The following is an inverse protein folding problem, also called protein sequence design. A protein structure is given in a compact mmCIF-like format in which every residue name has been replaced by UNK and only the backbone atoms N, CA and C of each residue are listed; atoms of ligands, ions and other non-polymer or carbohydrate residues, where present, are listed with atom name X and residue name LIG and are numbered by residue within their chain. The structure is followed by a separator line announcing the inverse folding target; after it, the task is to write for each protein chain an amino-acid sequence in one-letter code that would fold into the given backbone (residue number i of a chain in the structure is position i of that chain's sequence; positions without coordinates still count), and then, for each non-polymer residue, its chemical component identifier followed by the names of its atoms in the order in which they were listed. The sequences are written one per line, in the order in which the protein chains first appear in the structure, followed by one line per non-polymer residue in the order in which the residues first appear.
data_IF_344788285176
#
_entry.id   IF_344788285176
#
_cell.length_a   1.000
_cell.length_b   1.000
_cell.length_c   1.000
_cell.angle_alpha   90.00
_cell.angle_beta   90.00
_cell.angle_gamma   90.00
#
_symmetry.space_group_name_H-M   'P 1'
#
loop_
_entity.id
_entity.type
_entity.pdbx_description
1 polymer ?
#
# COMPACT_ATOMS: atom_id res chain seq x y z
N UNK A 1 62.45 -85.25 -67.34
CA UNK A 1 61.32 -85.34 -66.42
C UNK A 1 61.31 -83.67 -65.65
N UNK A 2 61.04 -83.16 -65.87
CA UNK A 2 60.80 -81.60 -65.83
C UNK A 2 59.55 -80.99 -64.60
N UNK A 3 59.45 -80.95 -63.94
CA UNK A 3 58.74 -79.82 -62.99
C UNK A 3 57.50 -80.88 -61.87
N UNK A 4 57.89 -80.30 -60.43
CA UNK A 4 57.00 -80.28 -59.21
C UNK A 4 57.87 -79.90 -58.31
N UNK A 5 58.79 -78.51 -58.37
CA UNK A 5 58.94 -77.72 -57.25
C UNK A 5 58.67 -76.56 -58.05
N UNK A 6 58.17 -75.52 -56.88
CA UNK A 6 57.65 -74.07 -56.52
C UNK A 6 56.31 -73.99 -57.30
N UNK A 7 55.35 -74.58 -56.57
CA UNK A 7 53.69 -73.06 -56.16
C UNK A 7 53.76 -73.20 -54.73
N UNK A 8 54.34 -73.27 -53.61
CA UNK A 8 53.76 -73.02 -52.10
C UNK A 8 54.72 -72.02 -51.46
N UNK A 9 55.39 -70.76 -52.82
CA UNK A 9 55.66 -69.60 -51.39
C UNK A 9 55.37 -68.61 -52.42
N UNK A 10 54.47 -68.15 -53.27
CA UNK A 10 54.09 -67.18 -53.89
C UNK A 10 53.41 -66.12 -53.06
N UNK A 11 52.49 -66.28 -52.00
CA UNK A 11 51.28 -65.99 -51.56
C UNK A 11 51.61 -65.40 -50.00
N UNK A 12 52.61 -66.25 -49.78
CA UNK A 12 53.11 -65.57 -48.08
C UNK A 12 52.83 -64.12 -47.91
N UNK A 13 54.04 -63.22 -48.88
CA UNK A 13 54.34 -61.56 -48.86
C UNK A 13 52.81 -60.97 -48.75
N UNK A 14 51.80 -61.31 -49.80
CA UNK A 14 51.04 -60.78 -49.85
C UNK A 14 49.79 -60.97 -49.07
N UNK A 15 49.63 -61.79 -48.43
CA UNK A 15 48.79 -62.37 -47.15
C UNK A 15 49.36 -61.53 -46.12
N UNK A 16 50.89 -61.41 -46.04
CA UNK A 16 51.80 -60.63 -44.44
C UNK A 16 50.92 -58.98 -44.61
N UNK A 17 50.70 -58.87 -46.05
CA UNK A 17 50.78 -57.62 -46.13
C UNK A 17 49.05 -56.95 -45.81
N UNK A 18 48.00 -57.69 -46.35
CA UNK A 18 46.82 -57.74 -45.94
C UNK A 18 46.76 -57.80 -44.31
N UNK A 19 47.24 -58.63 -44.29
CA UNK A 19 47.31 -58.89 -42.48
C UNK A 19 47.60 -57.86 -41.86
N UNK A 20 48.71 -57.04 -42.12
CA UNK A 20 49.72 -56.12 -42.02
C UNK A 20 48.29 -54.88 -42.05
N UNK A 21 47.75 -54.77 -43.01
CA UNK A 21 46.76 -53.36 -43.59
C UNK A 21 45.58 -53.50 -42.59
N UNK A 22 44.99 -55.08 -42.17
CA UNK A 22 44.02 -55.31 -41.74
C UNK A 22 44.12 -55.02 -39.92
N UNK A 23 45.38 -55.57 -39.52
CA UNK A 23 45.66 -54.86 -37.98
C UNK A 23 45.79 -53.65 -37.66
N UNK A 24 46.51 -52.74 -38.83
CA UNK A 24 45.94 -50.88 -39.26
C UNK A 24 44.36 -50.43 -38.86
N UNK A 25 43.90 -50.81 -40.11
CA UNK A 25 42.23 -50.62 -40.16
C UNK A 25 41.70 -51.12 -38.77
N UNK A 26 42.05 -52.80 -38.28
CA UNK A 26 41.48 -52.67 -36.55
C UNK A 26 41.76 -51.60 -35.57
N UNK A 27 43.28 -51.01 -35.59
CA UNK A 27 43.67 -50.16 -34.84
C UNK A 27 42.78 -48.97 -34.79
N UNK A 28 42.74 -48.68 -35.97
CA UNK A 28 42.11 -46.91 -36.53
C UNK A 28 40.82 -47.12 -35.79
N UNK A 29 39.75 -48.58 -35.89
CA UNK A 29 38.74 -48.60 -35.54
C UNK A 29 38.41 -48.81 -33.82
N UNK A 30 39.52 -48.89 -33.07
CA UNK A 30 39.52 -49.57 -31.95
C UNK A 30 39.98 -47.74 -31.13
N UNK A 31 41.33 -47.15 -32.03
CA UNK A 31 41.02 -45.70 -31.47
C UNK A 31 39.65 -44.67 -31.86
N UNK A 32 39.30 -45.25 -32.85
CA UNK A 32 37.90 -44.18 -33.03
C UNK A 32 36.80 -44.93 -32.02
N UNK A 33 36.52 -45.79 -31.62
CA UNK A 33 35.47 -46.18 -30.71
C UNK A 33 36.33 -45.78 -29.12
N UNK A 34 37.29 -45.58 -29.16
CA UNK A 34 37.97 -44.73 -27.81
C UNK A 34 37.33 -43.50 -28.03
N UNK A 35 37.76 -43.21 -28.83
CA UNK A 35 37.19 -41.33 -28.99
C UNK A 35 35.47 -41.20 -28.77
N UNK A 36 35.14 -42.30 -29.53
CA UNK A 36 33.62 -42.19 -29.88
C UNK A 36 32.86 -42.47 -28.33
N UNK A 37 33.60 -43.49 -27.36
CA UNK A 37 33.41 -43.54 -26.20
C UNK A 37 33.36 -42.23 -25.04
N UNK A 38 34.42 -42.04 -25.28
CA UNK A 38 35.05 -40.57 -24.51
C UNK A 38 33.83 -39.53 -24.35
N UNK A 39 33.42 -39.49 -26.02
CA UNK A 39 32.43 -38.13 -26.33
C UNK A 39 31.27 -38.46 -25.29
N UNK A 40 30.67 -39.71 -25.78
CA UNK A 40 29.44 -40.67 -25.55
C UNK A 40 29.16 -40.52 -23.85
N UNK A 41 30.38 -40.55 -23.23
CA UNK A 41 30.60 -40.05 -21.36
C UNK A 41 30.69 -39.04 -21.12
N UNK A 42 31.26 -37.91 -21.84
CA UNK A 42 30.95 -36.54 -21.57
C UNK A 42 29.49 -36.18 -22.00
N UNK A 43 29.06 -36.74 -22.93
CA UNK A 43 27.69 -35.87 -23.01
C UNK A 43 26.51 -36.49 -21.88
N UNK A 44 26.78 -37.60 -21.74
CA UNK A 44 26.03 -38.30 -20.46
C UNK A 44 25.99 -37.23 -19.23
N UNK A 45 27.57 -37.38 -19.06
CA UNK A 45 27.90 -36.13 -17.82
C UNK A 45 27.26 -34.62 -18.31
N UNK A 46 26.87 -34.14 -19.07
CA UNK A 46 26.69 -32.93 -19.19
C UNK A 46 24.94 -33.02 -19.01
N UNK A 47 24.03 -34.35 -19.75
CA UNK A 47 22.85 -34.39 -19.99
C UNK A 47 22.31 -34.37 -18.28
N UNK A 48 23.16 -35.41 -17.29
CA UNK A 48 22.64 -35.65 -16.18
C UNK A 48 22.59 -34.14 -15.69
N UNK A 49 23.81 -33.26 -15.83
CA UNK A 49 23.98 -32.46 -15.15
C UNK A 49 22.74 -31.18 -15.63
N UNK A 50 22.59 -30.45 -17.00
CA UNK A 50 21.31 -30.24 -17.26
C UNK A 50 20.00 -30.73 -16.84
N UNK A 51 19.99 -31.96 -16.77
CA UNK A 51 18.80 -32.14 -16.26
C UNK A 51 18.34 -32.11 -14.67
N UNK A 52 19.47 -32.48 -13.89
CA UNK A 52 19.61 -31.80 -12.14
C UNK A 52 19.17 -30.24 -12.05
N UNK A 53 19.80 -29.68 -13.34
CA UNK A 53 19.93 -28.01 -13.13
C UNK A 53 18.51 -27.73 -13.15
N UNK A 54 17.78 -28.12 -14.54
CA UNK A 54 16.54 -27.75 -14.23
C UNK A 54 15.26 -28.39 -13.80
N UNK A 55 15.70 -29.42 -13.28
CA UNK A 55 15.08 -29.87 -12.11
C UNK A 55 15.38 -28.81 -10.27
N UNK A 56 16.45 -28.01 -9.96
CA UNK A 56 16.22 -27.09 -9.37
C UNK A 56 15.47 -25.67 -9.99
N UNK A 57 15.76 -25.33 -11.36
CA UNK A 57 15.37 -24.15 -11.96
C UNK A 57 13.34 -24.50 -11.65
N UNK A 58 13.07 -25.72 -11.97
CA UNK A 58 11.33 -25.79 -12.11
C UNK A 58 10.84 -25.57 -10.15
N UNK A 59 12.00 -26.42 -9.44
CA UNK A 59 11.67 -25.21 -7.70
C UNK A 59 11.63 -24.12 -7.57
N UNK A 60 12.55 -23.40 -7.96
CA UNK A 60 13.10 -22.08 -7.99
C UNK A 60 12.26 -21.79 -8.44
N UNK A 61 11.58 -21.52 -9.66
CA UNK A 61 10.22 -20.97 -10.48
C UNK A 61 8.99 -21.04 -9.63
N UNK A 62 8.68 -22.25 -9.38
CA UNK A 62 7.35 -22.01 -8.57
C UNK A 62 7.48 -21.42 -7.49
N UNK A 63 8.57 -21.35 -6.79
CA UNK A 63 8.59 -20.53 -5.07
C UNK A 63 8.76 -19.17 -5.60
N UNK A 64 9.23 -18.85 -6.50
CA UNK A 64 9.26 -17.37 -6.96
C UNK A 64 8.15 -17.22 -8.06
N UNK A 65 7.17 -17.76 -8.24
CA UNK A 65 5.62 -17.45 -8.62
C UNK A 65 4.65 -16.81 -7.93
N UNK A 66 4.95 -17.57 -6.66
CA UNK A 66 4.60 -17.44 -5.65
C UNK A 66 4.74 -15.88 -4.57
N UNK A 67 5.90 -15.82 -4.82
CA UNK A 67 6.74 -14.67 -3.60
C UNK A 67 6.18 -13.72 -5.05
N UNK A 68 6.15 -13.62 -6.32
CA UNK A 68 6.00 -12.23 -7.42
C UNK A 68 4.69 -12.24 -7.64
N UNK A 69 3.66 -13.16 -6.91
CA UNK A 69 2.23 -13.15 -6.97
C UNK A 69 2.13 -11.65 -6.10
N UNK A 70 2.51 -12.01 -4.91
CA UNK A 70 2.64 -11.57 -3.78
C UNK A 70 3.29 -10.18 -3.72
N UNK A 71 3.89 -9.88 -4.12
CA UNK A 71 5.07 -8.54 -4.10
C UNK A 71 4.19 -7.92 -5.96
N UNK A 72 3.54 -8.08 -6.78
CA UNK A 72 2.31 -7.52 -7.58
C UNK A 72 1.19 -7.21 -7.21
N UNK A 73 0.80 -7.80 -5.94
CA UNK A 73 -0.57 -7.60 -5.39
C UNK A 73 -0.23 -6.54 -4.36
N UNK A 74 1.33 -6.68 -3.84
CA UNK A 74 1.36 -5.52 -2.59
C UNK A 74 1.74 -4.11 -3.14
N UNK A 75 2.26 -4.42 -4.74
CA UNK A 75 2.51 -3.19 -5.39
C UNK A 75 1.52 -2.78 -5.72
N UNK A 76 0.40 -3.21 -5.99
CA UNK A 76 -0.75 -2.59 -6.96
C UNK A 76 -0.95 -2.81 -8.26
N UNK A 77 0.33 -3.77 -8.81
CA UNK A 77 0.90 -3.90 -10.30
C UNK A 77 -0.26 -5.00 -11.21
N UNK A 78 -0.65 -5.86 -9.99
CA UNK A 78 -1.73 -6.64 -11.08
C UNK A 78 -2.66 -6.14 -11.61
N UNK A 79 -2.51 -6.69 -13.31
CA UNK A 79 -3.38 -6.23 -14.25
C UNK A 79 -5.25 -6.55 -13.34
N UNK A 80 -5.73 -5.95 -14.03
CA UNK A 80 -7.09 -5.66 -13.51
C UNK A 80 -7.48 -5.34 -12.29
N UNK A 81 -7.10 -4.81 -11.71
CA UNK A 81 -7.03 -4.39 -10.28
C UNK A 81 -7.24 -3.12 -10.44
N UNK A 82 -7.39 -2.19 -8.90
CA UNK A 82 -7.73 -0.73 -9.04
C UNK A 82 -6.03 -0.23 -8.83
N UNK A 83 -5.09 -1.11 -8.84
CA UNK A 83 -3.85 -0.20 -8.85
C UNK A 83 -3.28 -0.19 -7.60
N UNK A 84 -4.02 -0.37 -6.32
CA UNK A 84 -3.90 0.18 -4.83
C UNK A 84 -2.48 -0.36 -4.34
N UNK A 85 -1.64 -0.18 -4.04
CA UNK A 85 -0.65 -0.92 -3.62
C UNK A 85 -1.04 -1.39 -1.89
N UNK A 86 -0.19 -1.76 -0.93
CA UNK A 86 -0.50 -2.12 0.06
C UNK A 86 -0.56 -1.33 1.44
N UNK A 87 0.19 -0.35 1.01
CA UNK A 87 0.32 0.55 2.09
C UNK A 87 -0.84 1.83 2.08
N UNK A 88 -1.32 2.14 0.90
CA UNK A 88 -2.55 3.03 0.17
C UNK A 88 -3.56 2.27 0.79
N UNK A 89 -3.75 0.99 0.49
CA UNK A 89 -4.92 0.29 0.79
C UNK A 89 -4.76 0.13 2.23
N UNK A 90 -4.08 0.50 3.53
CA UNK A 90 -4.39 0.41 4.92
C UNK A 90 -4.84 1.56 4.99
N UNK A 91 -3.89 2.41 4.52
CA UNK A 91 -3.76 4.20 4.85
C UNK A 91 -5.57 4.49 4.14
N UNK A 92 -6.37 3.73 3.59
CA UNK A 92 -7.43 4.37 2.73
C UNK A 92 -8.57 3.35 4.06
N UNK A 93 -8.21 2.73 4.76
CA UNK A 93 -8.89 1.58 5.58
C UNK A 93 -8.69 2.75 6.77
N UNK A 94 -7.78 3.38 6.88
CA UNK A 94 -7.90 4.14 8.69
C UNK A 94 -9.00 5.43 8.20
N UNK A 95 -8.33 5.60 6.72
CA UNK A 95 -9.10 7.03 6.82
C UNK A 95 -11.21 7.04 7.02
N UNK A 96 -11.28 5.59 6.18
CA UNK A 96 -12.44 5.30 6.47
C UNK A 96 -12.76 5.08 7.86
N UNK A 97 -12.32 4.71 8.42
CA UNK A 97 -12.88 4.56 10.14
C UNK A 97 -12.59 5.72 10.78
N UNK A 98 -11.86 7.08 10.17
CA UNK A 98 -11.67 8.24 10.84
C UNK A 98 -13.06 8.81 10.08
N UNK A 99 -13.69 8.48 9.17
CA UNK A 99 -14.42 9.43 8.20
C UNK A 99 -15.80 9.02 9.21
N UNK A 100 -16.16 7.50 9.59
CA UNK A 100 -17.33 7.38 10.07
C UNK A 100 -17.28 7.45 11.65
N UNK A 101 -15.90 7.86 12.58
CA UNK A 101 -15.43 8.53 13.54
C UNK A 101 -16.08 10.19 13.58
N UNK A 102 -15.93 10.98 12.19
CA UNK A 102 -15.95 12.05 12.40
C UNK A 102 -17.71 11.90 11.88
N UNK A 103 -18.02 11.35 11.15
CA UNK A 103 -19.92 11.50 11.03
C UNK A 103 -20.71 11.26 12.08
N UNK A 104 -20.46 10.56 13.01
CA UNK A 104 -20.97 10.40 14.62
C UNK A 104 -21.36 12.02 15.02
N UNK A 105 -20.37 12.82 14.54
CA UNK A 105 -20.73 14.16 15.59
C UNK A 105 -21.12 14.77 14.46
N UNK A 106 -20.33 15.02 13.13
CA UNK A 106 -20.98 15.74 12.00
C UNK A 106 -22.38 15.53 11.66
N UNK A 107 -23.19 14.63 12.14
CA UNK A 107 -24.38 14.17 12.15
C UNK A 107 -25.51 15.14 12.97
N UNK A 108 -25.01 15.54 13.93
CA UNK A 108 -25.76 16.28 14.86
C UNK A 108 -25.34 17.43 14.51
N UNK A 109 -24.24 18.18 14.56
CA UNK A 109 -23.67 19.42 14.13
C UNK A 109 -24.92 19.57 12.72
N UNK A 110 -24.32 19.25 11.74
CA UNK A 110 -25.29 19.74 10.55
C UNK A 110 -26.64 19.44 10.51
N UNK A 111 -27.07 18.42 11.40
CA UNK A 111 -28.82 18.31 11.04
C UNK A 111 -28.85 17.18 10.77
N UNK A 112 -27.73 16.56 9.88
CA UNK A 112 -27.76 15.05 9.69
C UNK A 112 -28.24 16.14 8.06
N UNK A 113 -28.13 16.93 7.71
CA UNK A 113 -28.11 17.54 6.10
C UNK A 113 -27.17 16.83 4.93
N UNK A 114 -25.81 16.59 5.84
CA UNK A 114 -24.85 16.12 4.94
C UNK A 114 -23.85 14.50 5.76
N UNK A 115 -22.98 14.22 5.14
CA UNK A 115 -22.16 13.27 5.53
C UNK A 115 -21.30 13.37 4.80
N UNK A 116 -19.83 13.04 5.17
CA UNK A 116 -18.66 12.93 4.99
C UNK A 116 -18.45 11.89 3.88
N UNK A 117 -17.94 11.55 2.60
CA UNK A 117 -17.79 9.95 2.16
C UNK A 117 -16.23 10.05 1.42
N UNK A 118 -15.48 8.54 1.36
CA UNK A 118 -14.65 8.29 1.04
C UNK A 118 -14.95 8.12 -0.04
N UNK A 119 -14.10 8.87 -1.20
CA UNK A 119 -14.33 8.73 -2.82
C UNK A 119 -14.06 7.64 -3.16
N UNK A 120 -14.73 7.04 -3.79
CA UNK A 120 -14.45 5.52 -4.58
C UNK A 120 -13.78 5.10 -5.67
N UNK A 121 -12.96 3.77 -5.58
CA UNK A 121 -11.55 4.00 -6.45
C UNK A 121 -11.97 3.98 -7.67
N UNK A 122 -13.09 3.78 -8.08
CA UNK A 122 -13.89 4.01 -9.72
C UNK A 122 -13.89 5.59 -10.04
N UNK A 123 -13.75 6.36 -8.87
CA UNK A 123 -13.85 7.62 -9.49
C UNK A 123 -12.76 8.07 -9.75
N UNK A 124 -11.77 8.04 -8.83
CA UNK A 124 -10.29 8.54 -8.72
C UNK A 124 -9.74 8.78 -9.75
N UNK A 125 -9.28 9.97 -10.45
CA UNK A 125 -8.36 10.23 -11.37
C UNK A 125 -6.96 9.08 -11.43
N UNK A 126 -6.75 8.85 -12.25
CA UNK A 126 -5.58 8.19 -12.36
C UNK A 126 -3.99 8.34 -12.32
N UNK A 127 -4.05 9.59 -12.16
CA UNK A 127 -2.69 10.35 -11.70
C UNK A 127 -3.14 11.31 -10.35
N UNK A 128 -3.16 10.72 -8.97
CA UNK A 128 -3.12 11.84 -7.84
C UNK A 128 -2.63 10.96 -6.64
N UNK A 129 -2.62 11.40 -5.41
CA UNK A 129 -2.33 10.94 -4.28
C UNK A 129 -3.61 9.41 -4.15
N UNK A 130 -3.60 8.63 -4.71
CA UNK A 130 -4.64 7.97 -5.07
C UNK A 130 -5.65 7.43 -3.60
N UNK A 131 -6.61 7.71 -3.26
CA UNK A 131 -7.51 6.62 -2.46
C UNK A 131 -7.66 7.47 -1.37
N UNK A 132 -7.40 8.47 -0.73
CA UNK A 132 -7.93 8.91 0.17
C UNK A 132 -8.32 10.60 -0.12
N UNK A 133 -9.43 10.85 -1.13
CA UNK A 133 -10.02 11.94 -1.57
C UNK A 133 -11.71 11.40 -0.86
N UNK A 134 -11.79 12.93 -0.53
CA UNK A 134 -12.97 13.16 0.72
C UNK A 134 -14.52 13.77 -0.12
N UNK A 135 -15.59 13.07 -0.21
CA UNK A 135 -16.78 13.89 -0.62
C UNK A 135 -17.70 13.85 0.00
N UNK A 136 -18.83 14.43 0.09
CA UNK A 136 -19.82 14.85 0.95
C UNK A 136 -20.97 13.98 -0.04
N UNK A 137 -22.15 13.38 1.00
CA UNK A 137 -23.27 13.13 0.70
C UNK A 137 -24.21 13.64 1.24
N UNK A 138 -24.97 14.40 0.02
CA UNK A 138 -26.14 15.53 0.47
C UNK A 138 -27.19 15.33 0.99
N UNK A 139 -28.40 15.02 2.37
CA UNK A 139 -29.11 14.49 2.12
C UNK A 139 -30.14 14.81 1.63
N UNK A 140 -30.61 16.33 1.43
CA UNK A 140 -31.29 17.05 0.59
C UNK A 140 -31.29 16.57 -1.06
N UNK A 141 -30.14 16.48 -1.58
CA UNK A 141 -30.04 16.47 -3.01
C UNK A 141 -30.16 15.00 -3.61
N UNK A 142 -29.59 14.06 -2.71
CA UNK A 142 -29.37 12.96 -2.76
C UNK A 142 -28.14 12.58 -3.60
N UNK A 143 -27.68 12.61 -3.50
CA UNK A 143 -26.07 13.35 -4.41
C UNK A 143 -24.57 13.28 -3.53
N UNK A 144 -24.06 12.60 -4.19
CA UNK A 144 -22.19 12.26 -3.83
C UNK A 144 -22.14 13.98 -4.35
N UNK A 145 -21.02 14.67 -4.10
CA UNK A 145 -20.73 16.09 -4.20
C UNK A 145 -18.85 16.43 -3.72
N UNK A 146 -18.26 17.27 -4.34
CA UNK A 146 -16.87 17.22 -3.93
C UNK A 146 -17.12 18.21 -2.84
N UNK A 147 -16.47 18.54 -1.79
CA UNK A 147 -16.25 18.90 -0.38
C UNK A 147 -15.85 20.30 -0.82
N UNK A 148 -15.16 20.62 -2.43
CA UNK A 148 -15.17 22.05 -2.12
C UNK A 148 -16.67 22.96 -2.98
N UNK A 149 -17.27 22.06 -2.90
CA UNK A 149 -18.82 22.88 -2.89
C UNK A 149 -19.34 23.09 -1.71
N UNK A 150 -18.77 22.63 -0.09
CA UNK A 150 -19.55 23.16 0.98
C UNK A 150 -19.10 24.71 1.27
N UNK A 151 -20.05 25.49 2.08
CA UNK A 151 -20.23 26.72 2.18
C UNK A 151 -19.33 26.81 3.38
N UNK A 152 -18.98 27.80 3.92
CA UNK A 152 -18.28 27.88 4.90
C UNK A 152 -18.48 27.17 6.06
N UNK A 153 -19.47 27.47 6.39
CA UNK A 153 -19.88 27.11 7.96
C UNK A 153 -19.98 25.53 7.96
N UNK A 154 -20.33 24.76 6.52
CA UNK A 154 -20.18 23.62 6.05
C UNK A 154 -19.17 22.97 6.14
N UNK A 155 -17.68 23.47 5.77
CA UNK A 155 -16.58 23.06 5.40
C UNK A 155 -15.97 23.31 6.91
N UNK A 156 -16.45 24.42 7.67
CA UNK A 156 -16.13 24.38 9.30
C UNK A 156 -16.20 22.99 9.90
N UNK A 157 -17.70 22.75 9.79
CA UNK A 157 -18.41 21.88 10.62
C UNK A 157 -17.88 20.60 10.12
N UNK A 158 -17.23 19.93 8.82
CA UNK A 158 -16.73 19.05 8.09
C UNK A 158 -15.28 18.62 8.94
N UNK A 159 -14.69 19.98 8.83
CA UNK A 159 -13.35 19.80 8.94
C UNK A 159 -12.94 19.35 10.96
N UNK A 160 -13.92 20.43 11.56
CA UNK A 160 -13.70 20.11 12.81
C UNK A 160 -14.35 18.28 12.95
N UNK A 161 -15.18 18.26 12.58
CA UNK A 161 -16.05 16.35 12.63
C UNK A 161 -14.47 15.67 12.26
N UNK A 162 -13.85 16.23 11.06
CA UNK A 162 -12.92 15.11 10.84
C UNK A 162 -11.85 15.13 11.57
N UNK A 163 -11.61 16.46 12.60
CA UNK A 163 -9.56 16.30 13.00
C UNK A 163 -10.09 15.67 14.42
N UNK A 164 -11.88 15.42 15.25
CA UNK A 164 -12.11 14.69 15.93
C UNK A 164 -12.07 13.69 16.06
N UNK A 165 -13.06 13.06 14.50
CA UNK A 165 -12.31 11.18 14.30
C UNK A 165 -11.32 10.90 14.02
N UNK A 166 -10.73 11.84 13.66
CA UNK A 166 -8.89 11.70 13.46
C UNK A 166 -8.53 11.01 14.75
N UNK A 167 -8.74 12.09 15.69
CA UNK A 167 -7.51 11.76 16.95
C UNK A 167 -8.64 10.44 17.69
N UNK A 168 -9.78 10.29 17.56
CA UNK A 168 -10.50 8.98 18.25
C UNK A 168 -9.77 8.03 17.88
N UNK A 169 -9.52 7.64 16.19
CA UNK A 169 -8.67 6.64 15.54
C UNK A 169 -7.42 6.52 16.01
N UNK A 170 -6.38 7.65 15.95
CA UNK A 170 -5.32 7.59 16.52
C UNK A 170 -4.94 7.05 18.38
N UNK A 171 -6.05 8.00 18.80
CA UNK A 171 -5.84 7.33 20.19
C UNK A 171 -6.00 5.47 20.33
N UNK A 172 -6.97 5.09 19.93
CA UNK A 172 -7.16 4.17 19.88
C UNK A 172 -6.20 3.43 18.83
N UNK A 173 -5.60 3.31 17.84
CA UNK A 173 -4.80 2.40 16.83
C UNK A 173 -3.02 2.68 17.90
N UNK A 174 -2.90 3.67 18.47
CA UNK A 174 -1.35 3.76 18.82
C UNK A 174 -1.52 3.68 20.37
N UNK A 175 -2.40 3.29 21.44
CA UNK A 175 -2.41 3.00 22.86
C UNK A 175 -1.64 3.70 23.29
N UNK A 176 -0.66 4.16 23.36
CA UNK A 176 0.38 5.34 24.21
C UNK A 176 0.65 6.58 23.63
N UNK A 177 -0.22 7.25 22.64
CA UNK A 177 -0.33 8.24 21.86
C UNK A 177 -1.62 8.80 22.36
N UNK A 178 -1.28 9.84 23.42
CA UNK A 178 -2.60 10.27 24.24
C UNK A 178 -2.72 11.94 23.53
N UNK A 179 -4.12 11.97 22.56
CA UNK A 179 -4.14 13.36 22.49
C UNK A 179 -4.93 14.09 23.33
N UNK A 180 -4.24 14.89 24.07
CA UNK A 180 -4.97 15.38 25.68
C UNK A 180 -5.18 16.79 25.25
N UNK A 181 -4.95 17.22 24.31
CA UNK A 181 -5.24 19.03 24.17
C UNK A 181 -5.56 19.20 22.79
N UNK A 182 -6.79 20.31 22.40
CA UNK A 182 -6.92 20.52 21.06
C UNK A 182 -7.04 21.80 20.91
N UNK A 183 -6.41 22.82 20.41
CA UNK A 183 -6.78 23.88 20.09
C UNK A 183 -7.84 24.63 18.71
N UNK A 184 -8.78 25.11 19.05
CA UNK A 184 -9.67 25.04 17.66
C UNK A 184 -9.86 27.05 17.75
N UNK A 185 -9.35 27.21 16.41
CA UNK A 185 -9.20 28.56 16.28
C UNK A 185 -10.21 29.17 15.22
N UNK A 186 -11.12 30.68 15.48
CA UNK A 186 -11.70 31.27 14.51
C UNK A 186 -12.97 30.40 13.25
N UNK A 187 -13.74 29.77 13.59
CA UNK A 187 -14.43 29.48 12.54
C UNK A 187 -15.85 29.61 12.69
N UNK A 188 -16.14 29.43 14.24
CA UNK A 188 -17.32 29.39 14.44
C UNK A 188 -18.38 31.17 13.79
N UNK A 189 -17.96 31.71 13.67
CA UNK A 189 -18.49 33.24 13.23
C UNK A 189 -19.09 32.75 11.48
N UNK A 190 -18.68 32.58 10.94
CA UNK A 190 -19.29 31.41 9.25
C UNK A 190 -20.98 30.65 9.86
N UNK A 191 -21.15 30.28 10.75
CA UNK A 191 -22.15 29.13 11.47
C UNK A 191 -23.08 30.12 11.78
N UNK A 192 -24.47 29.48 11.56
CA UNK A 192 -25.89 30.06 11.73
C UNK A 192 -25.76 29.91 13.23
N UNK A 193 -26.45 30.45 14.16
CA UNK A 193 -27.06 30.44 15.42
C UNK A 193 -26.99 28.95 15.69
N UNK A 194 -27.74 28.12 15.21
CA UNK A 194 -28.28 26.97 16.13
C UNK A 194 -27.20 25.68 15.83
N UNK A 195 -26.00 26.11 14.21
CA UNK A 195 -25.09 24.79 14.21
C UNK A 195 -23.96 25.30 15.23
N UNK A 196 -24.04 26.71 15.36
CA UNK A 196 -23.26 26.87 16.63
C UNK A 196 -23.38 26.45 17.72
N UNK A 197 -24.66 26.19 18.51
CA UNK A 197 -25.00 25.97 19.30
C UNK A 197 -25.00 24.86 19.66
N UNK A 198 -25.41 23.99 18.30
CA UNK A 198 -24.85 22.19 18.41
C UNK A 198 -23.52 21.82 18.40
N UNK A 199 -22.59 22.61 17.17
CA UNK A 199 -20.76 22.84 17.54
C UNK A 199 -20.50 22.61 18.84
N UNK A 200 -20.73 24.02 19.49
CA UNK A 200 -20.52 23.68 21.26
C UNK A 200 -20.57 22.88 22.19
N UNK A 201 -22.45 22.04 22.05
CA UNK A 201 -22.38 21.09 22.61
C UNK A 201 -21.44 19.63 22.53
N UNK A 202 -21.37 19.74 21.09
CA UNK A 202 -20.24 18.85 20.87
C UNK A 202 -18.75 19.13 21.39
N UNK A 203 -18.24 19.94 21.59
CA UNK A 203 -17.23 20.26 21.86
C UNK A 203 -17.28 19.99 23.44
N UNK A 204 -17.90 20.39 24.28
CA UNK A 204 -18.37 20.17 25.94
C UNK A 204 -18.61 18.57 26.12
N UNK A 205 -19.22 17.91 25.15
CA UNK A 205 -19.35 16.58 25.72
C UNK A 205 -17.63 15.36 25.21
N UNK A 206 -16.81 16.41 24.49
CA UNK A 206 -16.06 15.96 24.04
C UNK A 206 -14.82 16.42 25.52
N UNK A 207 -15.26 17.36 25.63
CA UNK A 207 -14.05 18.09 26.84
C UNK A 207 -14.37 17.46 28.22
N UNK A 208 -14.08 15.99 28.48
CA UNK A 208 -14.49 15.92 29.83
C UNK A 208 -13.21 14.89 30.72
N UNK A 209 -12.75 14.52 31.21
CA UNK A 209 -11.60 14.24 32.61
C UNK A 209 -10.67 13.91 31.58
N UNK A 210 -10.53 13.62 30.25
CA UNK A 210 -9.28 12.88 29.68
C UNK A 210 -8.72 14.30 27.97
N UNK A 211 -9.35 15.15 27.87
CA UNK A 211 -9.13 16.07 26.99
C UNK A 211 -9.43 16.97 26.96
N UNK A 212 -8.52 18.13 27.40
CA UNK A 212 -8.65 19.62 27.05
C UNK A 212 -8.98 20.70 25.55
N UNK A 213 -10.11 20.88 25.56
CA UNK A 213 -10.41 21.56 24.19
C UNK A 213 -10.05 23.14 24.50
N UNK A 214 -9.17 24.22 23.55
CA UNK A 214 -9.43 25.48 23.60
C UNK A 214 -9.88 25.73 22.67
N UNK A 215 -10.59 26.55 22.96
CA UNK A 215 -11.62 27.35 21.36
C UNK A 215 -11.17 29.20 21.71
N UNK A 216 -10.56 29.51 20.91
CA UNK A 216 -10.30 30.69 20.23
C UNK A 216 -11.42 31.46 19.32
N UNK A 217 -12.08 32.66 19.79
CA UNK A 217 -13.33 32.89 19.40
C UNK A 217 -13.57 34.55 19.87
N UNK A 218 -13.85 34.99 18.75
CA UNK A 218 -14.08 36.97 18.66
C UNK A 218 -15.84 36.63 18.80
N UNK A 219 -16.67 35.40 18.61
CA UNK A 219 -17.99 35.40 18.57
C UNK A 219 -18.64 35.77 19.94
N UNK A 220 -19.63 36.58 20.27
CA UNK A 220 -20.07 37.08 21.67
C UNK A 220 -21.12 36.01 22.34
N UNK A 221 -22.08 34.87 21.69
CA UNK A 221 -22.39 34.11 22.01
C UNK A 221 -21.85 32.74 22.53
N UNK A 222 -20.85 32.49 21.82
CA UNK A 222 -19.60 31.69 22.54
C UNK A 222 -19.62 31.89 24.30
N UNK A 223 -19.13 33.10 24.06
CA UNK A 223 -18.58 33.44 25.74
C UNK A 223 -19.75 32.80 26.44
N UNK A 224 -20.80 33.26 26.47
CA UNK A 224 -22.09 32.23 27.41
C UNK A 224 -22.19 31.17 27.45
N UNK A 225 -21.92 30.15 26.64
CA UNK A 225 -21.72 28.97 26.83
C UNK A 225 -20.83 28.39 27.59
N UNK A 226 -19.56 28.85 27.67
CA UNK A 226 -18.01 28.52 28.32
C UNK A 226 -18.23 28.96 29.75
N UNK A 227 -18.11 27.58 30.35
CA UNK A 227 -17.82 28.33 32.18
C UNK A 227 -16.14 28.72 32.41
N UNK A 228 -14.84 28.51 31.81
CA UNK A 228 -14.11 29.14 31.74
C UNK A 228 -13.53 29.87 30.52
N UNK A 229 -12.74 30.67 30.59
CA UNK A 229 -12.94 32.00 29.87
C UNK A 229 -11.48 32.70 29.85
N UNK A 230 -10.54 33.17 29.22
CA UNK A 230 -9.37 33.79 29.48
C UNK A 230 -9.56 35.18 28.03
N UNK A 231 -10.39 36.13 29.04
CA UNK A 231 -10.40 37.32 28.21
C UNK A 231 -9.25 38.34 27.73
N UNK A 232 -9.31 38.49 26.57
CA UNK A 232 -7.96 39.52 25.99
C UNK A 232 -8.94 40.68 25.58
N UNK A 233 -8.30 41.86 25.90
CA UNK A 233 -8.80 43.27 25.38
C UNK A 233 -7.13 43.91 25.09
N UNK A 234 -7.51 45.14 24.44
CA UNK A 234 -6.39 46.05 23.76
C UNK A 234 -6.47 47.51 24.70
N UNK A 235 -5.67 48.01 24.95
CA UNK A 235 -5.55 49.27 25.44
C UNK A 235 -4.57 50.24 24.88
N UNK A 236 -4.09 51.21 24.90
CA UNK A 236 -2.82 52.51 24.07
C UNK A 236 -1.74 51.31 24.77
N UNK A 237 -1.84 50.97 26.05
CA UNK A 237 -0.26 50.26 26.52
C UNK A 237 -0.12 48.76 26.32
N UNK A 238 -1.17 48.26 25.31
CA UNK A 238 -0.40 46.77 24.37
C UNK A 238 -1.89 45.80 25.13
N UNK A 239 -1.80 44.74 24.73
CA UNK A 239 -2.73 43.20 25.10
C UNK A 239 -2.70 42.57 26.58
N UNK A 240 -3.92 42.57 27.02
CA UNK A 240 -3.98 42.39 28.30
C UNK A 240 -4.98 41.21 28.42
N UNK A 241 -5.03 40.52 29.22
CA UNK A 241 -5.48 39.12 30.08
C UNK A 241 -6.42 39.23 30.98
N UNK A 242 -6.98 38.41 31.39
CA UNK A 242 -7.79 38.36 32.42
C UNK A 242 -8.64 37.00 32.17
N UNK A 243 -8.99 35.67 33.68
CA UNK A 243 -9.34 34.74 33.40
C UNK A 243 -11.05 35.69 34.01
N UNK A 244 -12.10 35.29 32.91
CA UNK A 244 -13.64 35.60 33.60
C UNK A 244 -14.06 34.87 34.84
N UNK A 245 -14.27 35.78 35.85
CA UNK A 245 -14.83 34.92 37.14
C UNK A 245 -16.15 34.09 36.93
N UNK A 246 -15.54 32.93 38.09
CA UNK A 246 -16.54 31.95 38.71
C UNK A 246 -17.74 32.57 39.21
N UNK A 247 -18.82 31.89 38.17
CA UNK A 247 -20.11 31.82 39.37
C UNK A 247 -20.18 30.51 40.35
N UNK A 248 -19.58 30.24 41.51
CA UNK A 248 -19.97 29.28 42.33
C UNK A 248 -21.51 28.45 42.58
#
# INVERSE_FOLDING_TARGET
MRNRRQEKNGNTPKLEAELKELGAQEKEIQERAGRLSVLRACNEGAEKEIRRQMAVREKLEKEYQTVHLLYQTANGKLSGTAGLDFQTYIQRQYFKQMIQAANKRLKFMADGRFFLKCRELEDLGRQGEVGLDLDIYSMETDRIRDVKTLSGGESFMAALSMALGMADVIQNAAGNVRLDTMFIDEGFGSLDEESRMRAVRVLQDLAGEKRLIGIISHVTELKDQMERKLIVWKDEKGSHIRWGNFTL
#
